data_IF_015290015052
#
_entry.id   IF_015290015052
#
_cell.length_a   1.000
_cell.length_b   1.000
_cell.length_c   1.000
_cell.angle_alpha   90.00
_cell.angle_beta   90.00
_cell.angle_gamma   90.00
#
_symmetry.space_group_name_H-M   'P 1'
#
loop_
_entity.id
_entity.type
_entity.pdbx_description
1 polymer ?
#
# COMPACT_ATOMS: atom_id res chain seq x y z
N UNK A 1 -14.92 10.63 32.15
CA UNK A 1 -15.70 11.12 30.23
C UNK A 1 -15.89 12.31 29.96
N UNK A 2 -15.49 13.23 30.97
CA UNK A 2 -15.56 14.74 30.96
C UNK A 2 -14.22 15.38 30.30
N UNK A 3 -13.26 14.77 30.50
CA UNK A 3 -12.11 15.08 29.87
C UNK A 3 -11.70 15.24 27.72
N UNK A 4 -12.31 13.80 27.63
CA UNK A 4 -12.25 13.43 26.04
C UNK A 4 -13.11 14.31 25.73
N UNK A 5 -14.07 14.92 26.08
CA UNK A 5 -15.14 15.71 25.31
C UNK A 5 -14.63 17.24 25.09
N UNK A 6 -13.79 17.93 26.22
CA UNK A 6 -13.19 19.30 25.99
C UNK A 6 -11.80 19.06 25.51
N UNK A 7 -11.23 17.76 25.60
CA UNK A 7 -10.50 17.71 24.24
C UNK A 7 -10.57 17.79 23.11
N UNK A 8 -12.05 16.85 22.59
CA UNK A 8 -12.08 17.07 21.45
C UNK A 8 -12.75 18.37 20.66
N UNK A 9 -13.73 19.21 21.71
CA UNK A 9 -13.99 20.68 21.59
C UNK A 9 -12.85 21.83 21.34
N UNK A 10 -11.59 21.51 22.41
CA UNK A 10 -10.19 22.55 21.68
C UNK A 10 -9.74 22.27 20.45
N UNK A 11 -9.81 20.68 19.87
CA UNK A 11 -9.39 20.51 18.38
C UNK A 11 -10.23 21.12 17.68
N UNK A 12 -11.32 20.90 18.07
CA UNK A 12 -12.71 21.74 17.02
C UNK A 12 -12.27 23.10 16.79
N UNK A 13 -11.83 23.66 18.42
CA UNK A 13 -11.67 25.32 18.57
C UNK A 13 -10.69 26.22 17.53
N UNK A 14 -9.98 25.07 17.27
CA UNK A 14 -8.62 25.56 16.71
C UNK A 14 -8.99 24.96 15.13
N UNK A 15 -9.46 24.34 14.87
CA UNK A 15 -10.09 23.97 13.47
C UNK A 15 -10.94 24.96 12.69
N UNK A 16 -11.44 26.09 13.84
CA UNK A 16 -12.74 27.02 13.52
C UNK A 16 -13.93 26.20 13.22
N UNK A 17 -14.12 25.36 13.69
CA UNK A 17 -15.37 23.83 13.65
C UNK A 17 -16.80 24.04 14.93
N UNK A 18 -16.38 24.75 16.15
CA UNK A 18 -17.20 25.34 16.81
C UNK A 18 -18.71 25.60 16.81
N UNK A 19 -19.80 24.99 16.50
CA UNK A 19 -20.85 26.14 17.06
C UNK A 19 -20.79 27.13 18.37
N UNK A 20 -21.93 28.21 18.40
CA UNK A 20 -21.83 29.75 19.29
C UNK A 20 -22.08 28.63 20.67
N UNK A 21 -23.16 27.59 20.67
CA UNK A 21 -23.39 27.29 21.78
C UNK A 21 -21.98 26.36 22.42
N UNK A 22 -21.05 25.26 21.85
CA UNK A 22 -19.56 24.58 22.10
C UNK A 22 -18.60 25.61 22.18
N UNK A 23 -18.48 27.10 21.92
CA UNK A 23 -17.57 27.84 22.42
C UNK A 23 -18.06 28.54 23.54
N UNK A 24 -19.35 28.79 23.82
CA UNK A 24 -19.46 29.37 25.41
C UNK A 24 -19.31 27.75 26.38
N UNK A 25 -19.77 26.78 25.92
CA UNK A 25 -19.70 25.67 26.71
C UNK A 25 -18.16 25.01 27.08
N UNK A 26 -17.22 25.07 26.20
CA UNK A 26 -15.54 25.02 26.04
C UNK A 26 -15.02 26.55 27.18
N UNK A 27 -15.45 27.81 26.73
CA UNK A 27 -15.26 29.40 27.35
C UNK A 27 -15.48 28.65 28.91
N UNK A 28 -16.89 28.27 29.46
CA UNK A 28 -16.99 28.16 30.75
C UNK A 28 -15.77 27.19 31.29
N UNK A 29 -15.87 25.86 30.73
CA UNK A 29 -14.88 24.74 31.44
C UNK A 29 -13.33 25.39 31.23
N UNK A 30 -13.16 25.58 30.17
CA UNK A 30 -11.79 26.81 30.57
C UNK A 30 -11.44 27.91 31.92
N UNK A 31 -12.57 28.40 31.91
CA UNK A 31 -12.78 29.61 32.97
C UNK A 31 -12.93 29.12 34.67
N UNK A 32 -13.19 27.81 34.69
CA UNK A 32 -13.46 27.15 35.66
C UNK A 32 -11.88 26.27 36.33
N UNK A 33 -10.94 26.77 35.49
CA UNK A 33 -9.74 25.94 36.19
C UNK A 33 -8.56 26.52 35.20
N UNK A 34 -7.80 27.53 35.61
CA UNK A 34 -6.36 28.03 34.54
C UNK A 34 -5.39 27.30 34.60
N UNK A 35 -5.76 25.83 35.00
CA UNK A 35 -4.68 24.46 34.33
C UNK A 35 -5.21 23.91 32.83
N UNK A 36 -6.40 24.71 32.93
CA UNK A 36 -7.16 24.24 31.26
C UNK A 36 -7.12 25.04 30.25
N UNK A 37 -6.99 26.65 30.75
CA UNK A 37 -6.40 27.39 29.55
C UNK A 37 -5.19 27.12 29.11
N UNK A 38 -3.97 26.72 29.86
CA UNK A 38 -2.68 26.69 29.91
C UNK A 38 -2.59 25.53 29.22
N UNK A 39 -3.60 24.53 29.24
CA UNK A 39 -3.49 23.49 28.04
C UNK A 39 -3.73 23.70 27.11
N UNK A 40 -5.34 24.48 26.88
CA UNK A 40 -4.97 25.13 25.52
C UNK A 40 -4.12 25.88 24.60
N UNK A 41 -3.57 26.71 25.77
CA UNK A 41 -2.00 27.77 24.82
C UNK A 41 -1.34 26.63 24.34
N UNK A 42 -1.09 25.88 25.15
CA UNK A 42 0.23 24.63 24.41
C UNK A 42 -0.12 24.01 23.50
N UNK A 43 -1.61 23.57 23.08
CA UNK A 43 -2.17 23.00 22.13
C UNK A 43 -2.19 23.91 21.26
N UNK A 44 -2.30 25.27 21.24
CA UNK A 44 -2.26 25.81 20.16
C UNK A 44 -1.06 26.60 19.72
N UNK A 45 0.17 26.51 20.86
CA UNK A 45 1.60 26.98 20.25
C UNK A 45 1.82 25.52 19.30
N UNK A 46 1.48 24.19 19.68
CA UNK A 46 1.66 23.31 18.62
C UNK A 46 0.94 23.02 17.25
N UNK A 47 -0.66 23.88 17.29
CA UNK A 47 -1.14 23.92 15.95
C UNK A 47 -0.50 24.93 15.45
N UNK A 48 0.46 26.09 15.84
CA UNK A 48 0.83 26.99 15.06
C UNK A 48 1.97 26.49 14.54
N UNK A 49 2.73 25.64 14.90
CA UNK A 49 3.71 24.81 14.11
C UNK A 49 3.63 24.28 12.92
N UNK A 50 2.10 24.00 12.74
CA UNK A 50 1.71 23.07 11.67
C UNK A 50 1.17 23.95 11.08
N UNK A 51 0.70 25.07 10.69
CA UNK A 51 0.58 26.36 9.80
C UNK A 51 1.75 26.80 9.04
N UNK A 52 2.87 26.07 9.52
CA UNK A 52 3.90 26.78 8.29
C UNK A 52 4.37 25.15 7.10
N UNK A 53 3.27 25.25 6.61
CA UNK A 53 2.98 24.43 5.38
C UNK A 53 2.97 25.32 4.23
N UNK A 54 4.01 25.32 3.26
CA UNK A 54 4.03 26.18 2.16
C UNK A 54 2.69 26.29 1.44
N UNK A 55 2.64 27.56 1.57
CA UNK A 55 0.56 27.38 0.81
C UNK A 55 1.07 27.05 -0.58
N UNK A 56 2.21 27.26 -1.16
CA UNK A 56 2.62 26.99 -2.51
C UNK A 56 3.28 25.00 -2.83
N UNK A 57 2.73 24.45 -1.56
CA UNK A 57 3.06 22.99 -1.67
C UNK A 57 2.36 21.94 -2.84
N UNK A 58 3.22 22.15 -4.17
CA UNK A 58 2.83 21.72 -5.31
C UNK A 58 3.25 20.13 -5.30
N UNK A 59 2.36 19.33 -5.38
CA UNK A 59 2.70 18.06 -5.57
C UNK A 59 2.90 17.75 -7.27
N UNK A 60 3.33 17.06 -7.75
CA UNK A 60 3.66 16.10 -8.84
C UNK A 60 2.92 15.36 -9.36
N UNK A 61 1.54 15.69 -9.42
CA UNK A 61 0.75 14.44 -9.44
C UNK A 61 0.99 13.71 -10.75
N UNK A 62 1.43 13.98 -11.99
CA UNK A 62 1.93 13.21 -12.99
C UNK A 62 3.41 12.28 -12.61
N UNK A 63 4.29 12.65 -12.09
CA UNK A 63 5.10 12.23 -11.48
C UNK A 63 4.76 11.23 -10.44
N UNK A 64 4.09 11.39 -9.47
CA UNK A 64 3.29 10.23 -8.63
C UNK A 64 2.39 9.43 -9.52
N UNK A 65 1.45 9.45 -10.11
CA UNK A 65 1.00 8.78 -10.93
C UNK A 65 1.66 7.89 -11.95
N UNK A 66 3.24 8.31 -12.56
CA UNK A 66 4.02 7.61 -13.09
C UNK A 66 4.93 6.51 -12.40
N UNK A 67 5.29 7.05 -11.37
CA UNK A 67 6.16 6.22 -10.56
C UNK A 67 4.94 4.69 -9.84
N UNK A 68 3.41 5.34 -9.36
CA UNK A 68 2.79 4.14 -9.38
C UNK A 68 2.37 3.37 -10.16
N UNK A 69 1.91 3.41 -11.32
CA UNK A 69 2.05 2.74 -12.74
C UNK A 69 3.26 2.08 -13.12
N UNK A 70 4.49 2.73 -12.97
CA UNK A 70 5.87 1.65 -12.85
C UNK A 70 5.94 0.95 -12.28
N UNK A 71 5.85 0.95 -10.53
CA UNK A 71 5.80 0.10 -9.51
C UNK A 71 4.86 -1.73 -9.61
N UNK A 72 3.41 -1.09 -10.22
CA UNK A 72 2.77 -2.21 -10.72
C UNK A 72 2.77 -2.95 -11.58
N UNK A 73 3.28 -2.75 -12.89
CA UNK A 73 3.66 -3.12 -14.32
C UNK A 73 4.93 -3.87 -13.83
N UNK A 74 6.11 -3.35 -13.05
CA UNK A 74 7.27 -4.09 -12.35
C UNK A 74 6.88 -5.02 -11.91
N UNK A 75 5.82 -5.02 -10.93
CA UNK A 75 5.45 -6.45 -10.23
C UNK A 75 4.51 -7.18 -10.90
N UNK A 76 3.89 -7.11 -12.05
CA UNK A 76 3.20 -7.94 -13.12
C UNK A 76 4.40 -8.50 -13.97
N UNK A 77 5.32 -7.78 -14.37
CA UNK A 77 6.77 -8.62 -15.46
C UNK A 77 7.63 -9.43 -14.37
N UNK A 78 7.54 -9.19 -13.16
CA UNK A 78 8.30 -10.01 -11.85
C UNK A 78 7.23 -11.75 -11.54
N UNK A 79 6.41 -11.36 -12.30
CA UNK A 79 5.07 -12.87 -11.65
C UNK A 79 5.00 -13.53 -13.18
N UNK A 80 5.41 -13.11 -14.18
CA UNK A 80 5.40 -13.29 -15.97
C UNK A 80 6.29 -14.03 -15.81
N UNK A 81 7.82 -13.80 -15.34
CA UNK A 81 8.73 -14.68 -15.39
C UNK A 81 8.66 -16.18 -14.92
N UNK A 82 7.78 -17.16 -15.12
CA UNK A 82 7.46 -18.80 -15.57
C UNK A 82 9.10 -19.01 -16.42
N UNK A 83 9.68 -19.97 -15.39
CA UNK A 83 10.73 -20.49 -16.18
C UNK A 83 10.05 -21.25 -17.57
N UNK A 84 10.63 -21.21 -18.81
CA UNK A 84 10.16 -22.09 -19.77
C UNK A 84 10.32 -23.30 -19.40
N UNK A 85 8.84 -23.95 -19.41
CA UNK A 85 8.63 -25.43 -19.09
C UNK A 85 9.20 -26.27 -20.29
N UNK A 86 10.25 -26.97 -20.22
CA UNK A 86 10.63 -28.00 -21.14
C UNK A 86 9.86 -29.30 -21.32
N UNK A 87 9.02 -28.96 -22.31
CA UNK A 87 7.58 -29.54 -22.40
C UNK A 87 8.09 -31.19 -22.41
N UNK A 88 7.24 -32.55 -21.72
CA UNK A 88 7.51 -33.66 -21.13
C UNK A 88 7.17 -34.36 -23.12
N UNK A 89 6.59 -34.00 -23.62
CA UNK A 89 6.91 -34.30 -25.07
C UNK A 89 7.59 -34.39 -25.74
N UNK A 90 8.86 -33.92 -25.43
CA UNK A 90 10.45 -34.22 -26.02
C UNK A 90 10.92 -35.40 -25.55
N UNK A 91 10.53 -36.07 -24.31
CA UNK A 91 11.06 -37.16 -23.73
C UNK A 91 10.53 -38.40 -24.36
N UNK A 92 9.23 -38.58 -24.35
CA UNK A 92 8.13 -39.85 -25.04
C UNK A 92 8.35 -39.52 -26.46
N UNK A 93 8.93 -38.83 -27.40
CA UNK A 93 8.80 -39.08 -28.76
C UNK A 93 10.84 -39.90 -28.43
N UNK A 94 11.30 -39.65 -27.87
CA UNK A 94 12.77 -40.27 -27.88
C UNK A 94 13.16 -41.74 -27.86
N UNK A 95 11.91 -41.98 -26.44
CA UNK A 95 11.61 -43.46 -25.90
C UNK A 95 10.96 -43.99 -26.86
N UNK A 96 10.05 -43.84 -27.81
CA UNK A 96 9.26 -44.58 -29.10
C UNK A 96 10.21 -44.88 -29.91
N UNK A 97 11.02 -43.91 -30.33
CA UNK A 97 12.40 -43.44 -31.22
C UNK A 97 13.04 -44.89 -31.07
N UNK A 98 13.64 -45.32 -29.68
CA UNK A 98 13.93 -46.21 -29.53
C UNK A 98 13.76 -47.64 -29.12
N UNK A 99 12.53 -48.08 -28.92
CA UNK A 99 11.87 -48.97 -28.62
C UNK A 99 11.30 -49.49 -30.42
N UNK A 100 11.39 -48.78 -31.15
CA UNK A 100 11.08 -48.78 -33.20
C UNK A 100 12.45 -49.08 -33.42
N UNK A 101 13.47 -48.11 -33.68
CA UNK A 101 14.67 -49.32 -33.87
C UNK A 101 15.06 -50.58 -33.09
N UNK A 102 14.89 -50.50 -31.70
CA UNK A 102 15.31 -52.00 -31.21
C UNK A 102 13.93 -52.75 -31.78
N UNK A 103 12.92 -52.60 -31.95
CA UNK A 103 11.75 -54.01 -32.94
C UNK A 103 12.40 -54.07 -33.81
N UNK A 104 12.74 -53.01 -35.36
CA UNK A 104 13.22 -53.21 -36.26
C UNK A 104 14.49 -53.62 -36.32
N UNK A 105 15.51 -53.67 -35.30
CA UNK A 105 16.66 -54.08 -35.32
C UNK A 105 16.74 -56.12 -35.25
N UNK A 106 15.50 -56.41 -34.05
CA UNK A 106 15.38 -57.53 -33.94
C UNK A 106 14.71 -59.00 -34.73
N UNK A 107 14.05 -57.81 -35.59
CA UNK A 107 13.01 -58.41 -37.16
C UNK A 107 14.15 -58.92 -38.03
N UNK A 108 14.72 -57.76 -38.29
CA UNK A 108 16.09 -58.35 -38.72
C UNK A 108 16.92 -58.66 -38.59
N UNK A 109 17.38 -59.39 -37.85
CA UNK A 109 18.12 -60.34 -37.03
C UNK A 109 17.41 -61.78 -37.42
N UNK A 110 15.94 -61.95 -37.02
CA UNK A 110 15.08 -63.22 -37.39
C UNK A 110 15.41 -63.69 -38.47
N UNK A 111 14.84 -62.73 -39.25
CA UNK A 111 14.75 -62.84 -40.98
C UNK A 111 15.64 -63.45 -41.48
N UNK A 112 17.38 -62.68 -41.19
CA UNK A 112 18.48 -63.47 -42.13
C UNK A 112 19.25 -64.43 -41.06
N UNK A 113 18.87 -65.50 -40.24
CA UNK A 113 19.12 -66.04 -39.37
C UNK A 113 18.57 -67.62 -39.80
#
# INVERSE_FOLDING_TARGET
MGEEKYWNLMNRYLSNELSLKETEDLLEWLDEDPARADLLKELQELWDKTKDYPENFKVDTRAAWHKLTNNIRAREKKQQNVMPTLSLNTRIAAIGLLLFLLFLGAAAYYYFR
#
